data_IF_742186562837
#
_entry.id   IF_742186562837
#
_cell.length_a   1.000
_cell.length_b   1.000
_cell.length_c   1.000
_cell.angle_alpha   90.00
_cell.angle_beta   90.00
_cell.angle_gamma   90.00
#
_symmetry.space_group_name_H-M   'P 1'
#
loop_
_entity.id
_entity.type
_entity.pdbx_description
1 polymer ?
#
# COMPACT_ATOMS: atom_id res chain seq x y z
N UNK A 1 -23.17 -12.40 10.86
CA UNK A 1 -22.87 -11.57 11.97
C UNK A 1 -22.89 -10.91 11.80
N UNK A 2 -23.41 -9.67 12.97
CA UNK A 2 -23.67 -8.29 13.07
C UNK A 2 -22.34 -7.92 13.62
N UNK A 3 -21.57 -6.96 12.93
CA UNK A 3 -19.84 -6.42 13.66
C UNK A 3 -20.88 -5.82 14.44
N UNK A 4 -19.87 -5.73 15.59
CA UNK A 4 -20.22 -5.22 16.23
C UNK A 4 -19.87 -3.52 16.50
N UNK A 5 -20.53 -2.73 16.20
CA UNK A 5 -20.15 -1.25 15.61
C UNK A 5 -18.99 -0.89 16.46
N UNK A 6 -17.71 0.11 16.38
CA UNK A 6 -16.91 0.24 16.47
C UNK A 6 -17.24 2.05 16.54
N UNK A 7 -17.19 2.06 18.38
CA UNK A 7 -17.14 3.60 18.59
C UNK A 7 -15.97 4.18 19.07
N UNK A 8 -15.70 5.15 18.77
CA UNK A 8 -14.18 5.94 19.00
C UNK A 8 -14.68 6.93 20.52
N UNK A 9 -13.95 6.93 20.93
CA UNK A 9 -13.58 7.18 22.85
C UNK A 9 -13.62 8.85 22.59
N UNK A 10 -13.12 9.35 21.59
CA UNK A 10 -12.90 10.60 21.12
C UNK A 10 -12.90 10.95 20.10
N UNK A 11 -13.41 12.20 19.46
CA UNK A 11 -13.92 12.64 17.80
C UNK A 11 -12.79 12.51 16.76
N UNK A 12 -12.92 11.87 16.30
CA UNK A 12 -11.67 11.69 14.87
C UNK A 12 -12.11 11.43 13.59
N UNK A 13 -11.44 11.80 12.91
CA UNK A 13 -12.15 11.25 11.65
C UNK A 13 -12.57 9.61 11.13
N UNK A 14 -13.77 10.13 10.27
CA UNK A 14 -14.79 8.45 10.05
C UNK A 14 -13.57 7.57 9.80
N UNK A 15 -12.98 7.81 8.31
CA UNK A 15 -12.35 7.03 7.90
C UNK A 15 -11.24 6.03 8.83
N UNK A 16 -11.06 6.37 10.05
CA UNK A 16 -10.03 5.40 10.23
C UNK A 16 -10.73 4.53 10.97
N UNK A 17 -12.72 4.62 12.00
CA UNK A 17 -13.48 3.74 12.56
C UNK A 17 -13.58 2.78 11.11
N UNK A 18 -14.09 3.14 10.48
CA UNK A 18 -14.51 2.63 8.83
C UNK A 18 -13.52 1.51 8.25
N UNK A 19 -12.42 1.98 8.41
CA UNK A 19 -11.09 1.13 7.85
C UNK A 19 -10.90 -0.21 8.48
N UNK A 20 -11.28 -1.46 7.44
CA UNK A 20 -10.85 -2.56 8.17
C UNK A 20 -9.92 -3.53 6.92
N UNK A 21 -9.56 -4.54 6.96
CA UNK A 21 -8.91 -5.43 6.27
C UNK A 21 -9.81 -6.47 5.42
N UNK A 22 -10.91 -6.50 4.10
CA UNK A 22 -11.68 -7.31 3.84
C UNK A 22 -10.74 -8.49 3.40
N UNK A 23 -11.78 -9.24 3.06
CA UNK A 23 -11.10 -10.93 2.72
C UNK A 23 -11.81 -11.14 1.29
N UNK A 24 -13.38 -10.58 1.23
CA UNK A 24 -14.10 -10.86 -0.13
C UNK A 24 -14.31 -10.03 -0.67
N UNK A 25 -13.76 -9.78 -2.00
CA UNK A 25 -14.26 -8.91 -3.01
C UNK A 25 -15.05 -9.08 -4.21
N UNK A 26 -15.54 -7.98 -4.81
CA UNK A 26 -16.50 -7.90 -5.94
C UNK A 26 -15.60 -8.38 -6.88
N UNK A 27 -14.48 -7.83 -7.12
CA UNK A 27 -13.75 -8.98 -8.41
C UNK A 27 -14.16 -7.66 -9.80
N UNK A 28 -14.72 -6.65 -9.47
CA UNK A 28 -15.42 -5.61 -10.23
C UNK A 28 -13.60 -4.69 -10.65
N UNK A 29 -13.67 -4.41 -12.06
CA UNK A 29 -12.26 -3.68 -12.20
C UNK A 29 -12.03 -2.29 -12.11
N UNK A 30 -10.61 -1.76 -11.67
CA UNK A 30 -10.46 -0.78 -10.71
C UNK A 30 -9.45 0.28 -12.07
N UNK A 31 -10.35 1.73 -12.38
CA UNK A 31 -9.73 2.32 -13.25
C UNK A 31 -8.32 2.75 -13.02
N UNK A 32 -7.47 2.90 -13.49
CA UNK A 32 -6.03 3.38 -13.46
C UNK A 32 -5.72 4.61 -12.57
N UNK A 33 -6.71 5.37 -13.08
CA UNK A 33 -6.44 6.60 -12.80
C UNK A 33 -7.05 6.53 -11.05
N UNK A 34 -8.10 6.09 -10.72
CA UNK A 34 -8.27 5.61 -9.12
C UNK A 34 -7.44 4.99 -8.65
N UNK A 35 -6.70 4.03 -9.06
CA UNK A 35 -5.67 3.51 -8.52
C UNK A 35 -4.27 4.10 -8.38
N UNK A 36 -4.28 5.40 -9.35
CA UNK A 36 -3.36 6.16 -9.24
C UNK A 36 -3.50 7.48 -8.29
N UNK A 37 -4.75 7.47 -7.64
CA UNK A 37 -5.06 8.70 -6.57
C UNK A 37 -5.08 8.02 -5.49
N UNK A 38 -4.76 6.72 -4.86
CA UNK A 38 -4.23 6.21 -3.88
C UNK A 38 -2.89 6.33 -3.91
N UNK A 39 -2.36 6.38 -4.93
CA UNK A 39 -0.42 6.63 -4.86
C UNK A 39 -0.40 7.52 -4.38
N UNK A 40 -1.14 8.76 -4.95
CA UNK A 40 -0.89 10.06 -5.35
C UNK A 40 -0.99 10.11 -3.61
N UNK A 41 -2.01 9.59 -2.94
CA UNK A 41 -2.14 10.37 -1.07
C UNK A 41 -1.02 9.44 -0.32
N UNK A 42 -0.57 8.17 -0.93
CA UNK A 42 0.64 7.88 -0.07
C UNK A 42 1.78 8.54 -0.55
N UNK A 43 2.17 9.22 -1.70
CA UNK A 43 3.04 10.36 -1.63
C UNK A 43 3.08 11.63 -0.81
N UNK A 44 2.38 11.87 0.18
CA UNK A 44 2.26 12.61 0.67
C UNK A 44 2.62 12.42 2.26
N UNK A 45 3.39 11.48 2.27
CA UNK A 45 3.59 10.57 3.36
C UNK A 45 4.80 11.58 4.12
N UNK A 46 4.89 11.47 5.45
CA UNK A 46 5.98 12.08 5.82
C UNK A 46 7.69 11.24 5.63
N UNK A 47 8.39 11.86 5.49
CA UNK A 47 9.60 11.10 5.72
C UNK A 47 11.00 11.08 5.92
N UNK A 48 12.11 10.69 6.61
CA UNK A 48 13.48 11.12 7.15
C UNK A 48 14.28 11.81 5.99
N UNK A 49 14.36 13.52 6.07
CA UNK A 49 15.24 13.87 4.87
C UNK A 49 14.43 13.91 3.46
N UNK A 50 13.09 13.46 4.01
CA UNK A 50 12.33 13.91 2.67
C UNK A 50 12.62 12.56 1.62
N UNK A 51 13.61 11.62 2.15
CA UNK A 51 13.93 10.69 1.23
C UNK A 51 12.76 9.97 0.23
N UNK A 52 12.06 9.33 0.76
CA UNK A 52 10.77 9.40 0.07
C UNK A 52 10.74 7.51 -0.29
N UNK A 53 11.46 6.35 0.48
CA UNK A 53 11.87 5.17 0.27
C UNK A 53 11.03 4.34 0.10
N UNK A 54 9.73 4.43 -0.14
CA UNK A 54 8.77 3.34 -0.55
C UNK A 54 9.00 3.98 -2.26
N UNK A 55 8.32 2.82 -2.81
CA UNK A 55 8.71 2.49 -4.37
C UNK A 55 7.07 1.12 -4.38
N UNK A 56 6.19 1.85 -5.41
CA UNK A 56 4.71 1.22 -5.48
C UNK A 56 4.75 0.69 -7.27
N UNK A 57 4.88 -1.01 -6.73
CA UNK A 57 4.58 -2.34 -8.09
C UNK A 57 3.22 -2.36 -7.95
N UNK A 58 2.47 -2.40 -9.27
CA UNK A 58 1.04 -2.88 -8.70
C UNK A 58 0.47 -3.86 -10.42
N UNK A 59 -0.14 -4.40 -10.53
CA UNK A 59 -0.74 -5.32 -11.46
C UNK A 59 -3.03 -4.90 -10.95
N UNK A 60 -3.49 -4.02 -12.55
CA UNK A 60 -4.71 -4.54 -11.93
C UNK A 60 -5.23 -6.18 -12.55
N UNK A 61 -6.28 -6.23 -12.10
CA UNK A 61 -6.96 -7.60 -12.89
C UNK A 61 -6.97 -7.65 -14.01
N UNK A 62 -6.90 -8.80 -14.72
CA UNK A 62 -6.76 -9.08 -16.18
C UNK A 62 -5.89 -8.28 -17.20
N UNK A 63 -4.55 -7.51 -16.72
CA UNK A 63 -3.46 -6.79 -17.02
C UNK A 63 -2.20 -8.71 -17.08
N UNK A 64 -1.51 -8.23 -17.96
CA UNK A 64 -0.67 -9.47 -18.43
C UNK A 64 0.21 -9.45 -17.17
N UNK A 65 0.71 -9.06 -16.07
CA UNK A 65 1.27 -9.37 -15.05
C UNK A 65 0.63 -9.55 -13.64
N UNK A 66 -0.62 -9.59 -13.62
CA UNK A 66 -1.78 -10.14 -12.87
C UNK A 66 -1.35 -11.78 -12.19
N UNK A 67 -1.13 -12.46 -12.95
CA UNK A 67 -0.50 -14.08 -12.34
C UNK A 67 0.51 -13.69 -12.04
N UNK A 68 1.54 -12.74 -12.17
CA UNK A 68 3.00 -12.68 -11.57
C UNK A 68 2.59 -12.25 -10.31
N UNK A 69 1.88 -11.47 -9.70
CA UNK A 69 1.59 -10.88 -8.67
C UNK A 69 0.80 -11.95 -7.49
N UNK A 70 -0.13 -12.54 -8.18
CA UNK A 70 -0.95 -13.79 -7.73
C UNK A 70 -0.24 -14.89 -7.23
N UNK A 71 1.33 -15.12 -7.74
CA UNK A 71 2.11 -16.03 -7.66
C UNK A 71 3.35 -15.71 -6.43
N UNK A 72 3.51 -14.32 -6.21
CA UNK A 72 4.04 -13.83 -4.76
C UNK A 72 3.08 -14.53 -3.42
N UNK A 73 2.14 -14.81 -3.71
CA UNK A 73 1.19 -14.75 -2.22
C UNK A 73 1.25 -16.20 -1.98
N UNK A 74 1.39 -16.49 -0.90
CA UNK A 74 1.00 -17.74 -0.07
C UNK A 74 -0.47 -18.26 -0.73
N UNK A 75 -0.31 -19.30 -0.63
CA UNK A 75 -1.51 -20.50 -1.36
C UNK A 75 -3.28 -19.73 -0.55
N UNK A 76 -3.22 -19.34 0.91
CA UNK A 76 -4.05 -18.89 1.78
C UNK A 76 -4.44 -17.82 1.36
N UNK A 77 -3.56 -16.50 1.14
CA UNK A 77 -3.56 -15.65 1.07
C UNK A 77 -4.05 -15.60 -0.72
N UNK A 78 -3.64 -16.14 -1.46
CA UNK A 78 -4.50 -16.01 -3.10
C UNK A 78 -5.55 -16.95 -3.32
N UNK A 79 -5.80 -17.36 -2.11
CA UNK A 79 -7.68 -18.11 -2.18
C UNK A 79 -8.52 -16.90 -2.11
N UNK A 80 -8.41 -15.56 -1.50
CA UNK A 80 -8.87 -14.61 -1.58
C UNK A 80 -8.68 -13.42 -2.27
N UNK A 81 -7.42 -12.90 -2.16
CA UNK A 81 -6.88 -12.07 -2.71
C UNK A 81 -6.75 -12.16 -4.87
N UNK A 82 -6.88 -13.39 -4.99
CA UNK A 82 -7.23 -13.29 -6.54
C UNK A 82 -8.80 -12.72 -7.20
N UNK A 83 -9.44 -12.24 -5.90
CA UNK A 83 -10.90 -11.55 -6.19
C UNK A 83 -10.68 -9.92 -6.03
N UNK A 84 -9.39 -9.41 -5.77
CA UNK A 84 -9.08 -8.29 -5.93
C UNK A 84 -9.24 -7.29 -7.10
N UNK A 85 -9.50 -6.33 -7.03
CA UNK A 85 -8.95 -5.27 -8.79
C UNK A 85 -7.81 -5.26 -8.91
N UNK A 86 -6.90 -4.75 -8.09
CA UNK A 86 -5.15 -4.50 -8.18
C UNK A 86 -5.21 -5.24 -6.96
N UNK A 87 -3.84 -5.57 -7.47
CA UNK A 87 -2.49 -6.08 -6.17
C UNK A 87 -1.28 -5.09 -6.43
N UNK A 88 -0.88 -4.23 -5.57
CA UNK A 88 0.01 -3.25 -4.97
C UNK A 88 1.40 -3.97 -4.48
N UNK A 89 2.79 -4.22 -4.48
CA UNK A 89 4.14 -4.75 -4.19
C UNK A 89 4.64 -3.60 -3.22
N UNK A 90 4.48 -3.54 -1.85
CA UNK A 90 4.94 -2.43 -1.45
C UNK A 90 7.16 -2.70 -1.56
N UNK A 91 7.52 -1.47 -1.84
CA UNK A 91 8.97 -1.92 -1.89
C UNK A 91 9.70 -0.72 -0.69
N UNK A 92 11.24 -0.77 0.07
CA UNK A 92 11.09 -0.15 0.78
C UNK A 92 12.58 0.16 0.37
N UNK A 93 13.35 1.48 0.42
CA UNK A 93 14.34 1.47 -0.43
C UNK A 93 15.37 1.79 0.55
N UNK A 94 16.70 0.92 0.87
CA UNK A 94 17.08 0.62 1.65
C UNK A 94 18.51 2.08 1.89
N UNK A 95 18.52 2.70 0.59
CA UNK A 95 19.54 3.56 0.83
C UNK A 95 19.13 4.91 0.69
N UNK A 96 19.51 6.02 0.67
CA UNK A 96 19.38 7.42 -0.03
C UNK A 96 20.81 7.88 0.06
N UNK A 97 20.55 9.14 -0.91
CA UNK A 97 21.29 10.22 -0.65
C UNK A 97 20.98 11.58 0.29
N UNK A 98 21.89 11.51 0.94
CA UNK A 98 21.51 13.16 2.09
C UNK A 98 21.58 14.08 1.03
N UNK A 99 20.91 15.51 1.36
CA UNK A 99 21.02 16.92 0.72
C UNK A 99 22.69 16.87 0.78
N UNK A 100 23.21 17.27 -0.33
CA UNK A 100 24.58 17.58 -0.92
C UNK A 100 25.80 16.46 -1.05
N UNK A 101 25.11 15.17 -0.56
CA UNK A 101 25.74 14.10 -0.93
C UNK A 101 26.23 13.44 -1.81
N UNK A 102 27.38 13.00 -2.49
CA UNK A 102 27.23 12.57 -3.45
C UNK A 102 26.99 11.59 -3.62
N UNK A 103 27.29 10.04 -2.40
CA UNK A 103 26.95 8.96 -2.45
C UNK A 103 25.67 8.55 -1.35
N UNK A 104 25.33 7.31 -1.77
CA UNK A 104 24.16 6.93 -0.72
C UNK A 104 24.46 6.47 0.76
N UNK A 105 23.83 6.65 1.68
CA UNK A 105 23.95 6.18 3.04
C UNK A 105 22.63 5.01 2.97
N UNK A 106 22.80 4.07 4.57
CA UNK A 106 21.80 3.47 4.66
C UNK A 106 20.60 4.14 5.11
N UNK A 107 19.53 4.08 4.60
CA UNK A 107 18.42 4.76 5.27
C UNK A 107 17.76 3.96 6.37
N UNK A 108 17.98 4.54 7.83
CA UNK A 108 17.72 3.42 9.06
C UNK A 108 16.25 3.62 9.18
N UNK A 109 15.77 4.14 8.79
CA UNK A 109 13.75 4.49 8.92
C UNK A 109 13.17 4.42 7.65
N UNK A 110 13.72 3.61 6.30
CA UNK A 110 12.69 2.55 5.25
C UNK A 110 11.87 2.52 5.45
N UNK A 111 12.22 1.37 6.23
CA UNK A 111 10.38 0.27 6.65
C UNK A 111 10.16 1.39 7.65
N UNK A 112 10.14 2.14 8.44
CA UNK A 112 8.85 3.13 9.10
C UNK A 112 8.11 4.06 8.13
N UNK A 113 8.86 4.84 7.50
CA UNK A 113 9.00 5.66 6.38
C UNK A 113 7.94 5.17 5.33
N UNK A 114 8.34 3.58 5.17
CA UNK A 114 7.29 2.82 3.65
C UNK A 114 5.70 2.96 4.35
N UNK A 115 5.91 2.40 5.88
CA UNK A 115 4.99 2.11 6.72
C UNK A 115 4.24 3.76 6.44
N UNK A 116 4.07 4.64 6.59
CA UNK A 116 3.75 5.46 7.15
C UNK A 116 2.97 5.67 5.15
N UNK A 117 3.67 5.54 4.28
CA UNK A 117 2.96 5.84 3.05
C UNK A 117 1.99 4.64 2.84
N UNK A 118 1.71 3.79 3.46
CA UNK A 118 0.97 2.50 3.09
C UNK A 118 -0.13 2.67 3.84
#
# INVERSE_FOLDING_TARGET
MSATPRIADYAINEQFINRWSPRAFTAEPISEETLLSFLEAARWAPSAYNSQPWRFLYARRDTPNWERYLNLLVPFNRSWAQQASALVLIISKTTFAAPGAAEESPALWHTFDTGSAW
#
